data_IF_590658043149
#
_entry.id   IF_590658043149
#
_cell.length_a   1.000
_cell.length_b   1.000
_cell.length_c   1.000
_cell.angle_alpha   90.00
_cell.angle_beta   90.00
_cell.angle_gamma   90.00
#
_symmetry.space_group_name_H-M   'P 1'
#
loop_
_entity.id
_entity.type
_entity.pdbx_description
1 polymer ?
#
# COMPACT_ATOMS: atom_id res chain seq x y z
N UNK A 1 1.87 13.56 -10.74
CA UNK A 1 2.02 13.07 -9.50
C UNK A 1 0.08 12.72 -9.36
N UNK A 2 -0.30 11.73 -9.43
CA UNK A 2 -1.48 10.77 -9.40
C UNK A 2 -1.95 10.29 -8.47
N UNK A 3 -2.42 10.59 -7.50
CA UNK A 3 -2.79 10.12 -6.16
C UNK A 3 -4.03 9.34 -5.95
N UNK A 4 -4.46 8.03 -5.84
CA UNK A 4 -5.58 7.52 -5.80
C UNK A 4 -5.69 7.24 -4.54
N UNK A 5 -7.01 6.14 -3.54
CA UNK A 5 -7.18 5.85 -2.56
C UNK A 5 -8.07 4.50 -3.00
N UNK A 6 -8.00 3.32 -2.13
CA UNK A 6 -8.37 2.65 -2.21
C UNK A 6 -8.65 1.88 -0.89
N UNK A 7 -9.75 1.60 -0.67
CA UNK A 7 -10.61 0.58 0.47
C UNK A 7 -10.44 -0.74 -0.03
N UNK A 8 -9.03 -1.73 0.57
CA UNK A 8 -9.12 -3.11 0.18
C UNK A 8 -9.87 -3.76 0.68
N UNK A 9 -10.56 -3.08 1.98
CA UNK A 9 -11.32 -4.61 2.13
C UNK A 9 -10.88 -5.51 3.15
N UNK A 10 -9.78 -5.87 2.83
CA UNK A 10 -8.93 -7.03 2.83
C UNK A 10 -7.61 -6.70 2.15
N UNK A 11 -6.40 -7.21 2.63
CA UNK A 11 -5.20 -7.47 2.03
C UNK A 11 -4.25 -8.21 2.47
N UNK A 12 -5.10 -8.86 3.83
CA UNK A 12 -4.44 -10.34 4.33
C UNK A 12 -3.88 -11.46 3.81
N UNK A 13 -4.06 -11.73 2.35
CA UNK A 13 -3.90 -12.84 1.34
C UNK A 13 -2.93 -12.45 0.31
N UNK A 14 -1.92 -13.37 -0.28
CA UNK A 14 -1.64 -13.04 -1.45
C UNK A 14 -2.53 -12.87 -2.85
N UNK A 15 -3.75 -13.83 -2.99
CA UNK A 15 -4.59 -13.73 -3.53
C UNK A 15 -5.25 -12.19 -3.48
N UNK A 16 -5.87 -11.75 -2.41
CA UNK A 16 -6.34 -10.03 -2.50
C UNK A 16 -5.07 -9.01 -2.49
N UNK A 17 -4.04 -9.24 -2.76
CA UNK A 17 -2.60 -8.46 -3.34
C UNK A 17 -2.65 -8.58 -4.80
N UNK A 18 -2.95 -9.78 -5.42
CA UNK A 18 -2.93 -10.16 -6.79
C UNK A 18 -4.54 -9.51 -7.32
N UNK A 19 -5.55 -9.56 -6.62
CA UNK A 19 -6.52 -8.81 -6.76
C UNK A 19 -6.50 -7.11 -7.11
N UNK A 20 -5.74 -6.93 -5.61
CA UNK A 20 -5.55 -5.17 -6.30
C UNK A 20 -4.81 -4.71 -7.22
N UNK A 21 -3.54 -5.20 -7.59
CA UNK A 21 -3.11 -5.23 -8.72
C UNK A 21 -3.78 -5.15 -10.24
N UNK A 22 -4.51 -6.13 -10.22
CA UNK A 22 -5.30 -6.59 -11.08
C UNK A 22 -6.27 -5.30 -11.18
N UNK A 23 -6.84 -4.49 -10.66
CA UNK A 23 -7.55 -3.17 -10.50
C UNK A 23 -6.95 -2.32 -10.85
N UNK A 24 -5.18 -1.94 -10.13
CA UNK A 24 -4.41 -1.23 -10.12
C UNK A 24 -4.21 -0.90 -11.63
N UNK A 25 -3.73 -1.85 -12.49
CA UNK A 25 -3.00 -1.66 -14.09
C UNK A 25 -4.47 -0.95 -14.77
N UNK A 26 -5.66 -0.69 -14.74
CA UNK A 26 -6.89 -0.20 -15.00
C UNK A 26 -6.69 0.76 -14.80
N UNK A 27 -6.08 1.96 -14.42
CA UNK A 27 -6.04 2.99 -13.69
C UNK A 27 -4.62 3.71 -13.83
N UNK A 28 -4.60 5.01 -14.41
CA UNK A 28 -3.46 5.91 -14.38
C UNK A 28 -3.03 5.90 -12.85
N UNK A 29 -1.97 6.01 -12.03
CA UNK A 29 -1.58 6.37 -10.81
C UNK A 29 0.19 6.42 -10.39
N UNK A 30 0.46 7.35 -9.64
CA UNK A 30 1.84 7.37 -8.87
C UNK A 30 2.02 6.45 -8.15
N UNK A 31 0.94 6.91 -7.09
CA UNK A 31 0.63 6.43 -5.26
C UNK A 31 -1.13 6.01 -5.23
N UNK A 32 -1.29 4.96 -4.55
CA UNK A 32 -2.64 4.52 -4.33
C UNK A 32 -2.04 4.11 -2.48
N UNK A 33 -2.78 5.18 -1.88
CA UNK A 33 -3.13 5.33 -0.69
C UNK A 33 -4.46 4.18 -0.31
N UNK A 34 -3.64 2.78 0.63
CA UNK A 34 -4.55 1.68 1.03
C UNK A 34 -5.41 1.86 2.20
N UNK A 35 -6.35 1.84 2.70
CA UNK A 35 -7.09 1.73 4.10
C UNK A 35 -8.00 0.40 3.90
N UNK A 36 -7.99 0.09 5.70
CA UNK A 36 -8.28 -1.33 5.67
C UNK A 36 -8.00 -2.77 5.04
N UNK A 37 -6.79 -2.59 4.80
CA UNK A 37 -5.67 -3.51 4.42
C UNK A 37 -5.91 -5.15 6.35
N UNK A 38 -6.52 -4.86 6.98
CA UNK A 38 -6.67 -5.89 7.89
C UNK A 38 -5.71 -6.83 8.44
N UNK A 39 -4.24 -6.58 7.36
CA UNK A 39 -2.97 -7.27 7.71
C UNK A 39 -2.20 -7.13 8.93
N UNK A 40 -2.02 -8.25 9.75
CA UNK A 40 -2.05 -8.59 11.07
C UNK A 40 0.24 -8.63 11.41
N UNK A 41 0.59 -8.47 9.84
CA UNK A 41 1.82 -8.60 9.87
C UNK A 41 2.15 -7.38 9.29
N UNK A 42 3.13 -6.59 9.39
CA UNK A 42 3.92 -5.74 7.81
C UNK A 42 4.17 -6.44 6.96
N UNK A 43 3.69 -5.69 5.71
CA UNK A 43 4.86 -6.52 4.36
C UNK A 43 5.46 -5.22 3.59
N UNK A 44 6.93 -5.33 3.47
CA UNK A 44 6.69 -4.72 2.27
C UNK A 44 7.32 -5.67 0.73
N UNK A 45 6.92 -5.46 -0.46
CA UNK A 45 6.96 -5.99 -1.72
C UNK A 45 6.98 -5.49 -2.66
N UNK A 46 7.96 -5.88 -3.17
CA UNK A 46 8.39 -5.31 -4.77
C UNK A 46 7.62 -6.31 -5.59
N UNK A 47 7.31 -5.65 -6.87
CA UNK A 47 6.23 -6.46 -8.08
C UNK A 47 7.37 -7.01 -8.66
N UNK A 48 7.53 -7.95 -10.12
CA UNK A 48 8.47 -8.02 -10.98
C UNK A 48 8.19 -6.84 -11.44
N UNK A 49 6.73 -6.11 -12.08
CA UNK A 49 6.41 -4.89 -12.70
C UNK A 49 7.17 -3.75 -12.11
N UNK A 50 7.78 -4.09 -10.78
CA UNK A 50 8.74 -2.80 -10.16
C UNK A 50 8.12 -2.11 -9.41
N UNK A 51 6.75 -2.31 -9.64
CA UNK A 51 5.86 -1.09 -8.20
C UNK A 51 6.25 -2.00 -6.84
N UNK A 52 6.41 -0.75 -6.16
CA UNK A 52 6.07 -1.58 -4.69
C UNK A 52 4.92 -1.48 -3.57
N UNK A 53 4.91 -2.16 -2.99
CA UNK A 53 3.71 -2.42 -2.13
C UNK A 53 3.95 -2.51 -0.61
N UNK A 54 3.99 -1.39 0.34
CA UNK A 54 4.05 -1.24 1.51
C UNK A 54 2.92 -1.46 2.07
N UNK A 55 2.68 -2.56 3.48
CA UNK A 55 1.59 -2.58 4.53
C UNK A 55 1.47 -2.33 5.60
N UNK A 56 1.12 -1.82 6.11
CA UNK A 56 1.21 -1.31 7.70
C UNK A 56 0.46 -2.82 8.51
N UNK A 57 0.57 -2.72 9.51
CA UNK A 57 0.03 -3.72 10.27
C UNK A 57 -1.81 -3.10 10.92
N UNK A 58 -2.58 -3.89 11.02
CA UNK A 58 -3.96 -3.56 11.89
C UNK A 58 -3.58 -3.81 13.38
N UNK A 59 -5.05 -3.49 14.05
CA UNK A 59 -4.53 -3.70 15.45
C UNK A 59 -5.32 -5.45 16.01
N UNK A 60 -5.06 -5.88 17.02
CA UNK A 60 -5.13 -6.91 17.85
C UNK A 60 -6.50 -7.88 17.13
N UNK A 61 -7.35 -7.04 16.66
CA UNK A 61 -8.99 -7.88 16.56
C UNK A 61 -9.24 -7.26 14.98
N UNK A 62 -8.26 -7.27 13.74
CA UNK A 62 -8.19 -7.30 12.67
C UNK A 62 -8.43 -5.72 11.69
N UNK A 63 -8.82 -5.13 12.66
CA UNK A 63 -9.28 -3.29 12.51
C UNK A 63 -8.43 -2.41 12.18
N UNK A 64 -8.51 -1.82 11.08
CA UNK A 64 -7.57 -0.89 10.26
C UNK A 64 -6.74 -1.82 9.40
N UNK A 65 -5.53 -0.94 9.39
CA UNK A 65 -4.46 -1.48 8.54
C UNK A 65 -4.46 -0.47 7.57
N UNK A 66 -3.45 0.51 7.10
CA UNK A 66 -2.86 1.16 6.12
C UNK A 66 -1.82 0.81 5.05
N UNK A 67 -1.35 1.24 3.92
CA UNK A 67 -0.73 1.02 3.22
C UNK A 67 -0.72 1.89 2.19
N UNK A 68 0.38 1.81 0.97
CA UNK A 68 0.39 2.55 -0.08
C UNK A 68 0.59 1.25 -1.09
N UNK A 69 0.71 1.52 -2.47
CA UNK A 69 0.92 1.02 -3.32
C UNK A 69 1.71 2.03 -4.49
N UNK A 70 3.16 1.90 -4.67
CA UNK A 70 3.99 3.08 -5.26
C UNK A 70 4.30 2.34 -7.17
N UNK A 71 3.82 3.52 -7.70
CA UNK A 71 4.33 2.93 -9.10
C UNK A 71 5.65 3.10 -9.34
N UNK A 72 6.50 2.48 -10.22
CA UNK A 72 7.55 2.11 -10.74
C UNK A 72 8.18 3.55 -10.69
N UNK A 73 7.69 4.50 -11.18
CA UNK A 73 8.29 6.04 -11.75
C UNK A 73 8.31 6.88 -10.62
N UNK A 74 7.71 6.32 -9.28
CA UNK A 74 7.95 7.28 -8.13
C UNK A 74 8.74 6.46 -7.18
N UNK A 75 8.89 4.88 -7.32
CA UNK A 75 9.78 4.52 -6.36
C UNK A 75 11.06 4.53 -6.14
N UNK A 76 11.72 5.27 -6.97
CA UNK A 76 13.69 6.27 -6.22
C UNK A 76 13.06 7.27 -5.89
N UNK A 77 12.02 7.77 -5.85
CA UNK A 77 12.05 8.56 -5.13
C UNK A 77 11.48 8.68 -3.60
N UNK A 78 10.64 7.41 -3.34
CA UNK A 78 10.75 7.00 -1.82
C UNK A 78 12.12 7.40 -0.73
N UNK A 79 11.40 7.69 0.26
CA UNK A 79 12.73 7.83 1.39
C UNK A 79 12.25 7.04 2.59
N UNK A 80 11.02 6.49 2.87
CA UNK A 80 10.52 5.62 3.80
C UNK A 80 8.68 6.02 3.72
N UNK A 81 8.32 4.67 4.05
CA UNK A 81 6.59 4.58 4.74
C UNK A 81 6.78 4.23 6.07
N UNK A 82 6.33 4.93 7.18
CA UNK A 82 5.88 4.66 8.37
C UNK A 82 4.58 4.54 8.05
N UNK A 83 3.88 3.51 9.61
CA UNK A 83 2.73 3.74 9.92
C UNK A 83 2.42 4.38 11.41
N UNK A 84 1.98 5.23 11.45
CA UNK A 84 2.24 6.50 12.99
C UNK A 84 0.71 5.70 13.86
N UNK A 85 -0.05 5.15 13.05
CA UNK A 85 -1.70 4.37 13.90
C UNK A 85 -2.03 3.48 12.83
N UNK A 86 -2.50 2.36 13.40
CA UNK A 86 -3.60 1.83 12.78
C UNK A 86 -4.47 2.22 11.82
N UNK A 87 -4.78 3.32 11.42
CA UNK A 87 -4.95 4.24 10.54
C UNK A 87 -4.22 5.97 10.01
N UNK A 88 -3.18 5.95 10.01
CA UNK A 88 -2.40 6.83 9.61
C UNK A 88 -1.37 5.80 9.39
N UNK A 89 -0.74 6.43 8.16
CA UNK A 89 0.35 6.07 7.03
C UNK A 89 1.65 6.97 6.64
N UNK A 90 2.56 7.23 6.91
CA UNK A 90 3.00 8.38 6.22
C UNK A 90 4.07 8.05 5.09
N UNK A 91 3.73 8.49 3.80
CA UNK A 91 4.99 7.83 2.55
C UNK A 91 5.91 9.64 2.15
N UNK A 92 6.89 9.22 2.73
CA UNK A 92 8.08 10.26 2.65
C UNK A 92 8.58 10.40 1.54
N UNK A 93 8.95 11.33 0.39
CA UNK A 93 9.88 11.52 -0.90
C UNK A 93 11.23 12.17 -0.35
N UNK A 94 12.30 11.72 -1.42
CA UNK A 94 12.95 12.66 -1.10
C UNK A 94 12.89 14.34 -1.72
N UNK A 95 14.00 15.00 -1.50
CA UNK A 95 13.79 16.28 -1.75
C UNK A 95 14.33 16.08 -2.93
#
# INVERSE_FOLDING_TARGET
MTVCTFNARTLASEASTEDLMMQAKKIRYDVIGLTETRRHRPLNATFDTGEELFLGNCDSRGVGGVGVLVNTNLVMNIDSFEQLTTRIGRLRLKR
#
